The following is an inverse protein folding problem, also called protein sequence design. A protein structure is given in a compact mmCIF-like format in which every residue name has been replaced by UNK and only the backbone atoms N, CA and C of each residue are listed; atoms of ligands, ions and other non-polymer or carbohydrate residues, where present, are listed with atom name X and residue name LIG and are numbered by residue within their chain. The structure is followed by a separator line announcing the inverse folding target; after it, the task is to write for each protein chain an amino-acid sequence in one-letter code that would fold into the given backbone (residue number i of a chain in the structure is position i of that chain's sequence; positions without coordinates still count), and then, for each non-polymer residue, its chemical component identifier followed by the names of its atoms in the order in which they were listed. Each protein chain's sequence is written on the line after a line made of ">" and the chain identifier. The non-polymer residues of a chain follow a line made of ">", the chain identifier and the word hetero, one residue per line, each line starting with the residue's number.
data_IF_118837522947
#
_entry.id   IF_118837522947
#
_cell.length_a   1.000
_cell.length_b   1.000
_cell.length_c   1.000
_cell.angle_alpha   90.00
_cell.angle_beta   90.00
_cell.angle_gamma   90.00
#
_symmetry.space_group_name_H-M   'P 1'
#
loop_
_entity.id
_entity.type
_entity.pdbx_description
1 polymer ?
#
# COMPACT_ATOMS: atom_id res chain seq x y z
N UNK A 1 -30.45 -6.09 11.83
CA UNK A 1 -29.25 -7.21 11.31
C UNK A 1 -27.74 -6.33 11.65
N UNK A 2 -26.92 -6.67 12.44
CA UNK A 2 -25.55 -5.83 13.01
C UNK A 2 -24.01 -6.40 11.71
N UNK A 3 -23.99 -5.73 11.15
CA UNK A 3 -22.52 -5.58 10.18
C UNK A 3 -21.46 -6.50 10.96
N UNK A 4 -21.72 -6.98 12.56
CA UNK A 4 -21.11 -7.98 13.16
C UNK A 4 -20.50 -8.93 12.56
N UNK A 5 -22.17 -9.51 12.18
CA UNK A 5 -22.37 -10.79 11.57
C UNK A 5 -21.50 -11.15 10.41
N UNK A 6 -21.11 -10.42 9.51
CA UNK A 6 -20.49 -11.03 8.72
C UNK A 6 -19.12 -11.02 8.59
N UNK A 7 -18.54 -9.86 9.50
CA UNK A 7 -17.40 -10.08 9.98
C UNK A 7 -16.66 -11.68 10.88
N UNK A 8 -17.54 -12.19 11.60
CA UNK A 8 -16.96 -13.18 11.89
C UNK A 8 -17.57 -14.31 10.90
N UNK A 9 -18.00 -14.28 9.99
CA UNK A 9 -17.80 -15.65 9.16
C UNK A 9 -16.86 -15.16 8.18
N UNK A 10 -15.52 -14.36 8.08
CA UNK A 10 -14.03 -13.92 7.30
C UNK A 10 -13.49 -14.19 7.56
N UNK A 11 -13.50 -14.38 9.32
CA UNK A 11 -12.34 -14.15 10.19
C UNK A 11 -12.51 -15.56 10.87
N UNK A 12 -13.72 -16.36 11.11
CA UNK A 12 -13.55 -17.55 12.20
C UNK A 12 -13.30 -18.73 12.06
N UNK A 13 -11.98 -19.10 11.92
CA UNK A 13 -11.33 -20.23 11.62
C UNK A 13 -12.25 -21.53 12.00
N UNK A 14 -12.53 -22.63 11.62
CA UNK A 14 -13.20 -23.47 12.13
C UNK A 14 -11.86 -24.83 12.00
N UNK A 15 -11.29 -24.95 12.62
CA UNK A 15 -10.76 -26.45 12.22
C UNK A 15 -11.56 -27.49 12.74
N UNK A 16 -12.22 -27.95 11.53
CA UNK A 16 -13.27 -28.79 11.50
C UNK A 16 -14.24 -29.43 10.75
N UNK A 17 -14.06 -29.74 9.54
CA UNK A 17 -15.25 -30.78 8.52
C UNK A 17 -16.01 -29.80 8.12
N UNK A 18 -15.91 -29.81 6.68
CA UNK A 18 -16.99 -29.49 6.04
C UNK A 18 -17.62 -28.05 5.84
N UNK A 19 -16.66 -26.63 5.98
CA UNK A 19 -17.18 -25.27 4.93
C UNK A 19 -16.96 -25.57 3.92
N UNK A 20 -18.15 -25.06 2.99
CA UNK A 20 -18.59 -25.16 1.94
C UNK A 20 -17.77 -24.64 1.08
N UNK A 21 -16.28 -25.39 0.31
CA UNK A 21 -15.68 -25.04 -0.17
C UNK A 21 -15.60 -24.56 -1.68
N UNK A 22 -16.13 -23.39 -1.74
CA UNK A 22 -16.71 -22.76 -3.15
C UNK A 22 -15.81 -21.31 -3.05
N UNK A 23 -15.49 -21.24 -4.82
CA UNK A 23 -14.84 -20.18 -5.07
C UNK A 23 -15.42 -18.84 -4.47
N UNK A 24 -15.03 -17.98 -3.56
CA UNK A 24 -15.48 -16.76 -3.41
C UNK A 24 -15.84 -15.72 -4.24
N UNK A 25 -15.33 -15.68 -5.63
CA UNK A 25 -15.31 -15.04 -7.08
C UNK A 25 -16.85 -15.68 -7.52
N UNK A 26 -16.77 -17.20 -7.74
CA UNK A 26 -17.57 -17.41 -8.78
C UNK A 26 -19.17 -18.46 -8.49
N UNK A 27 -18.61 -18.36 -7.18
CA UNK A 27 -19.48 -20.49 -6.24
C UNK A 27 -19.07 -21.57 -6.64
N UNK A 28 -18.54 -21.43 -7.53
CA UNK A 28 -17.89 -23.26 -8.15
C UNK A 28 -17.07 -23.58 -7.05
N UNK A 29 -17.18 -25.11 -6.91
CA UNK A 29 -16.66 -26.24 -5.58
C UNK A 29 -15.60 -26.66 -6.23
N UNK A 30 -15.06 -26.73 -7.49
CA UNK A 30 -13.93 -26.78 -8.38
C UNK A 30 -12.65 -26.48 -7.76
N UNK A 31 -11.99 -26.64 -6.91
CA UNK A 31 -11.04 -26.04 -6.45
C UNK A 31 -9.63 -26.80 -6.14
N UNK A 32 -8.71 -26.36 -6.64
CA UNK A 32 -7.49 -26.95 -6.53
C UNK A 32 -6.62 -26.17 -5.43
N UNK A 33 -6.03 -27.34 -4.46
CA UNK A 33 -4.87 -26.64 -3.24
C UNK A 33 -3.89 -26.29 -3.45
N UNK A 34 -2.99 -25.12 -3.19
CA UNK A 34 -2.26 -24.70 -3.76
C UNK A 34 -1.33 -24.16 -2.52
N UNK A 35 -1.69 -24.59 -0.85
CA UNK A 35 -0.73 -24.48 -0.07
C UNK A 35 -1.59 -24.78 1.41
N UNK A 36 -1.46 -24.75 2.94
CA UNK A 36 -2.01 -24.89 3.60
C UNK A 36 -2.82 -23.72 4.00
N UNK A 37 -4.53 -23.60 3.47
CA UNK A 37 -5.43 -22.78 3.23
C UNK A 37 -5.82 -21.64 2.33
N UNK A 38 -4.37 -22.11 1.06
CA UNK A 38 -4.53 -21.66 -0.24
C UNK A 38 -5.62 -21.89 -1.09
N UNK A 39 -6.22 -21.96 -1.79
CA UNK A 39 -6.52 -22.92 -3.32
C UNK A 39 -6.63 -21.68 -4.47
N UNK A 40 -6.73 -22.59 -5.35
CA UNK A 40 -7.10 -22.02 -6.77
C UNK A 40 -8.58 -22.54 -7.54
N UNK A 41 -9.10 -21.71 -8.33
CA UNK A 41 -10.35 -22.33 -8.83
C UNK A 41 -10.18 -22.81 -10.22
N UNK A 42 -10.19 -23.63 -10.47
CA UNK A 42 -10.26 -24.36 -11.77
C UNK A 42 -11.22 -23.53 -13.12
N UNK A 43 -12.22 -23.43 -12.89
CA UNK A 43 -13.33 -22.43 -13.33
C UNK A 43 -12.89 -21.36 -13.79
N UNK A 44 -12.82 -20.34 -13.15
CA UNK A 44 -12.60 -19.05 -12.94
C UNK A 44 -10.94 -18.55 -12.86
N UNK A 45 -9.70 -19.36 -12.01
CA UNK A 45 -8.77 -19.47 -12.00
C UNK A 45 -8.75 -18.60 -10.74
N UNK A 46 -9.98 -17.96 -9.67
CA UNK A 46 -9.78 -16.88 -8.84
C UNK A 46 -8.72 -17.79 -7.62
N UNK A 47 -7.44 -16.76 -7.47
CA UNK A 47 -6.94 -17.66 -5.82
C UNK A 47 -7.02 -16.94 -4.80
N UNK A 48 -6.85 -17.25 -3.71
CA UNK A 48 -7.50 -17.13 -2.18
C UNK A 48 -7.63 -18.00 -1.21
N UNK A 49 -7.96 -18.00 -0.05
CA UNK A 49 -8.05 -18.51 1.10
C UNK A 49 -7.72 -17.75 2.12
N UNK A 50 -7.34 -17.86 3.64
CA UNK A 50 -7.05 -17.66 5.00
C UNK A 50 -5.48 -17.42 4.76
N UNK A 51 -4.68 -18.32 4.09
CA UNK A 51 -3.39 -18.54 3.63
C UNK A 51 -2.73 -17.98 3.06
N UNK A 52 -3.73 -16.78 1.96
CA UNK A 52 -3.85 -16.74 0.55
C UNK A 52 -2.07 -15.59 0.48
N UNK A 53 -2.51 -14.38 1.63
CA UNK A 53 -1.82 -13.20 1.59
C UNK A 53 -0.21 -13.20 2.26
N UNK A 54 0.05 -14.63 3.37
CA UNK A 54 1.35 -15.37 3.81
C UNK A 54 1.73 -15.77 2.23
N UNK A 55 1.23 -16.87 1.73
CA UNK A 55 1.83 -17.87 0.36
C UNK A 55 1.88 -16.50 -0.51
N UNK A 56 1.45 -15.56 -0.29
CA UNK A 56 1.73 -14.79 -1.68
C UNK A 56 2.60 -13.73 -1.40
N UNK A 57 3.18 -13.62 -0.21
CA UNK A 57 3.97 -12.97 0.24
C UNK A 57 5.95 -13.79 0.07
N UNK A 58 5.74 -14.87 0.44
CA UNK A 58 6.81 -15.76 0.52
C UNK A 58 6.86 -16.48 -1.17
N UNK A 59 5.95 -16.46 -2.50
CA UNK A 59 6.52 -16.45 -3.24
C UNK A 59 6.70 -15.77 -3.83
N UNK A 60 6.29 -14.45 -3.74
CA UNK A 60 6.94 -12.95 -4.34
C UNK A 60 8.42 -12.59 -3.66
N UNK A 61 8.67 -13.59 -2.29
CA UNK A 61 10.09 -13.34 -1.95
C UNK A 61 10.84 -14.08 -2.66
N UNK A 62 10.11 -15.50 -3.19
CA UNK A 62 10.96 -16.70 -3.55
C UNK A 62 11.74 -15.82 -5.27
N UNK A 63 10.44 -15.30 -6.00
CA UNK A 63 10.94 -14.53 -6.94
C UNK A 63 11.85 -13.26 -6.98
N UNK A 64 12.41 -12.91 -5.97
CA UNK A 64 13.26 -12.01 -5.38
C UNK A 64 14.76 -12.28 -5.23
N UNK A 65 14.60 -13.65 -4.57
CA UNK A 65 15.88 -14.71 -4.37
C UNK A 65 16.44 -14.98 -5.69
N UNK A 66 15.50 -15.02 -6.93
CA UNK A 66 16.45 -14.79 -8.01
C UNK A 66 17.23 -13.74 -8.52
N UNK A 67 17.05 -12.65 -8.02
CA UNK A 67 17.21 -11.52 -8.51
C UNK A 67 18.54 -11.37 -7.65
N UNK A 68 19.61 -10.48 -9.39
CA UNK A 68 21.16 -10.33 -7.88
C UNK A 68 21.04 -9.37 -6.79
N UNK A 69 21.67 -9.33 -5.97
CA UNK A 69 21.89 -8.32 -5.21
C UNK A 69 21.67 -6.75 -5.95
N UNK A 70 22.32 -6.33 -6.36
CA UNK A 70 22.53 -5.38 -7.41
C UNK A 70 21.53 -5.34 -8.11
N UNK A 71 20.18 -6.05 -8.64
CA UNK A 71 19.25 -5.99 -9.30
C UNK A 71 18.48 -5.60 -7.84
N UNK A 72 18.21 -6.22 -7.01
CA UNK A 72 17.03 -5.87 -5.72
C UNK A 72 17.37 -4.40 -4.98
N UNK A 73 18.63 -4.09 -4.71
CA UNK A 73 18.80 -2.76 -4.23
C UNK A 73 18.62 -1.62 -4.90
N UNK A 74 18.84 -1.76 -6.88
CA UNK A 74 17.91 -1.01 -7.72
C UNK A 74 16.69 -1.29 -7.51
N UNK A 75 16.05 -2.03 -7.15
CA UNK A 75 14.37 -1.83 -6.90
C UNK A 75 13.56 -1.37 -5.77
N UNK A 76 14.09 -1.91 -4.90
CA UNK A 76 14.33 -1.19 -3.80
C UNK A 76 14.30 0.53 -3.50
N UNK A 77 15.85 1.03 -4.27
CA UNK A 77 15.43 2.05 -4.89
C UNK A 77 14.49 3.19 -5.25
N UNK A 78 14.24 2.08 -6.20
CA UNK A 78 13.33 2.69 -7.15
C UNK A 78 11.76 2.57 -6.64
N UNK A 79 11.20 1.72 -5.82
CA UNK A 79 10.27 1.66 -5.13
C UNK A 79 10.27 2.98 -3.88
N UNK A 80 11.14 3.39 -3.41
CA UNK A 80 11.22 4.25 -2.37
C UNK A 80 10.97 5.57 -2.79
N UNK A 81 11.95 5.88 -4.29
CA UNK A 81 12.08 7.25 -5.10
C UNK A 81 10.41 7.33 -5.66
N UNK A 82 9.54 6.22 -5.68
CA UNK A 82 8.26 6.50 -6.31
C UNK A 82 7.77 7.05 -5.17
N UNK A 83 7.59 6.25 -3.73
CA UNK A 83 7.24 6.66 -2.84
C UNK A 83 7.26 8.24 -2.46
N UNK A 84 8.57 8.28 -2.46
CA UNK A 84 8.99 10.37 -2.63
C UNK A 84 8.05 10.63 -3.53
N UNK A 85 8.34 10.68 -5.04
CA UNK A 85 7.66 11.75 -5.69
C UNK A 85 6.24 11.68 -5.23
N UNK A 86 5.46 10.15 -5.69
CA UNK A 86 4.24 10.33 -4.63
C UNK A 86 3.36 11.39 -3.69
N UNK A 87 4.59 11.36 -2.48
CA UNK A 87 3.97 12.13 -1.44
C UNK A 87 4.49 13.86 -1.82
N UNK A 88 5.67 13.94 -2.54
CA UNK A 88 5.76 15.28 -2.81
C UNK A 88 4.60 15.80 -4.27
N UNK A 89 4.01 15.00 -4.77
CA UNK A 89 2.67 15.53 -5.38
C UNK A 89 1.64 16.09 -5.11
N UNK A 90 1.34 14.90 -3.23
CA UNK A 90 0.41 14.91 -2.03
C UNK A 90 0.73 16.52 -1.66
N UNK A 91 2.04 16.49 -1.36
CA UNK A 91 2.37 17.89 -0.79
C UNK A 91 2.63 18.87 -1.54
N UNK A 92 2.45 18.81 -2.87
CA UNK A 92 3.09 20.18 -3.67
C UNK A 92 1.31 20.60 -4.81
N UNK A 93 0.40 19.83 -4.41
CA UNK A 93 -0.98 20.23 -4.81
C UNK A 93 -1.06 21.36 -4.58
N UNK A 94 -1.32 21.64 -3.63
CA UNK A 94 -1.35 23.32 -2.87
C UNK A 94 -0.70 24.12 -3.88
N UNK A 95 0.63 24.01 -4.54
CA UNK A 95 1.26 25.20 -4.24
C UNK A 95 1.03 25.45 -5.93
N UNK A 96 0.68 24.62 -6.72
CA UNK A 96 0.44 25.22 -8.19
C UNK A 96 -0.40 25.82 -8.79
N UNK A 97 -0.94 26.84 -8.04
CA UNK A 97 -2.81 27.60 -7.93
C UNK A 97 -2.49 29.18 -8.04
N UNK A 98 -1.44 29.38 -8.39
CA UNK A 98 -1.24 31.13 -8.58
C UNK A 98 -0.27 31.34 -10.16
N UNK A 99 -0.69 31.30 -10.93
CA UNK A 99 -0.65 32.40 -12.30
C UNK A 99 -1.53 31.97 -13.58
N UNK A 100 -2.04 31.05 -13.90
CA UNK A 100 -3.36 30.99 -14.90
C UNK A 100 -4.05 32.11 -14.76
N UNK A 101 -3.76 33.27 -15.25
CA UNK A 101 -4.37 34.89 -15.15
C UNK A 101 -6.03 34.39 -15.56
N UNK A 102 -6.57 33.62 -15.93
CA UNK A 102 -8.25 33.68 -16.11
C UNK A 102 -8.91 34.11 -15.06
N UNK A 103 -8.80 34.96 -14.30
CA UNK A 103 -10.24 35.24 -13.42
C UNK A 103 -11.13 35.60 -14.04
N UNK A 104 -12.38 34.89 -14.14
CA UNK A 104 -13.15 34.99 -14.55
C UNK A 104 -13.99 35.17 -13.01
N UNK A 105 -14.02 36.89 -12.62
CA UNK A 105 -15.13 36.84 -11.81
C UNK A 105 -16.58 37.15 -12.20
N UNK A 106 -17.09 36.05 -12.08
CA UNK A 106 -18.82 36.15 -12.65
C UNK A 106 -19.38 36.48 -11.27
N UNK A 107 -19.89 37.86 -10.94
CA UNK A 107 -20.29 38.36 -9.87
C UNK A 107 -21.61 38.10 -10.30
N UNK A 108 -22.40 36.84 -9.21
CA UNK A 108 -23.64 36.44 -9.32
C UNK A 108 -23.48 36.39 -8.34
N UNK A 109 -24.38 37.02 -7.58
CA UNK A 109 -24.89 37.90 -5.98
C UNK A 109 -25.52 36.76 -5.64
N UNK A 110 -25.17 35.79 -4.85
CA UNK A 110 -25.33 35.35 -3.49
C UNK A 110 -24.16 35.06 -2.58
N UNK A 111 -24.00 35.57 -1.54
CA UNK A 111 -22.70 35.36 -0.84
C UNK A 111 -22.59 33.90 0.19
N UNK A 112 -23.68 33.09 0.16
CA UNK A 112 -23.99 32.08 0.78
C UNK A 112 -23.93 30.90 0.13
N UNK A 113 -23.63 30.99 -1.62
CA UNK A 113 -23.13 30.21 -2.49
C UNK A 113 -21.50 29.79 -2.39
N UNK A 114 -21.13 31.03 -2.01
CA UNK A 114 -19.65 30.83 -2.84
C UNK A 114 -18.60 30.57 -1.45
N UNK A 115 -19.17 30.30 -0.31
CA UNK A 115 -19.26 29.89 1.04
C UNK A 115 -18.79 28.33 0.84
N UNK A 116 -20.06 27.40 -0.08
CA UNK A 116 -19.93 25.91 -0.30
C UNK A 116 -19.00 25.52 -0.97
N UNK A 117 -18.81 26.11 -2.31
CA UNK A 117 -17.91 25.86 -3.00
C UNK A 117 -16.64 25.96 -2.49
N UNK A 118 -15.93 26.46 -1.67
CA UNK A 118 -14.75 26.58 -1.15
C UNK A 118 -14.61 25.61 -0.05
N UNK A 119 -15.45 25.33 0.85
CA UNK A 119 -15.34 24.46 1.95
C UNK A 119 -15.38 22.92 0.56
N UNK A 120 -16.69 22.74 0.05
CA UNK A 120 -16.29 21.51 -1.22
C UNK A 120 -15.49 21.27 -1.85
N UNK A 121 -14.10 22.12 -2.17
CA UNK A 121 -12.95 22.36 -2.37
C UNK A 121 -12.03 22.04 -1.89
N UNK A 122 -11.96 22.85 -0.92
CA UNK A 122 -10.69 22.43 0.56
C UNK A 122 -11.02 20.91 1.29
N UNK A 123 -12.40 20.58 0.98
CA UNK A 123 -12.72 18.69 1.35
C UNK A 123 -11.59 18.15 -0.05
N UNK A 124 -12.05 18.24 -1.12
CA UNK A 124 -12.16 17.70 -2.13
C UNK A 124 -10.24 17.28 -2.34
N UNK A 125 -9.55 18.62 -1.95
CA UNK A 125 -8.25 18.78 -1.75
C UNK A 125 -7.48 17.91 -0.38
N UNK A 126 -8.19 17.94 0.48
CA UNK A 126 -7.67 17.22 1.16
C UNK A 126 -7.93 15.91 1.42
N UNK A 127 -8.98 15.15 0.66
CA UNK A 127 -9.37 13.67 0.26
C UNK A 127 -8.40 13.15 -0.56
N UNK A 128 -7.93 14.11 -1.56
CA UNK A 128 -6.77 14.42 -2.73
C UNK A 128 -5.36 13.72 -1.91
N UNK A 129 -5.12 14.56 -0.86
CA UNK A 129 -4.06 14.65 0.05
C UNK A 129 -3.72 13.43 0.78
N UNK A 130 -5.04 12.70 1.48
CA UNK A 130 -5.05 11.54 2.20
C UNK A 130 -4.80 10.35 1.22
N UNK A 131 -5.39 10.44 0.38
CA UNK A 131 -5.05 9.56 -0.62
C UNK A 131 -3.77 9.28 -1.39
N UNK A 132 -3.23 10.54 -1.57
CA UNK A 132 -1.82 10.49 -2.24
C UNK A 132 -0.78 9.97 -1.28
N UNK A 133 -1.04 10.31 0.34
CA UNK A 133 0.18 9.74 1.41
C UNK A 133 -0.48 8.23 1.49
N UNK A 134 -1.43 8.04 1.59
CA UNK A 134 -1.49 6.76 1.23
C UNK A 134 -0.99 5.58 0.35
N UNK A 135 -1.43 6.19 -0.84
CA UNK A 135 -0.44 5.68 -1.94
C UNK A 135 1.40 5.38 -1.92
N UNK A 136 1.65 6.85 -1.48
CA UNK A 136 3.17 6.82 -1.02
C UNK A 136 3.88 5.62 -0.13
N UNK A 137 2.73 5.86 1.04
CA UNK A 137 3.02 4.96 1.81
C UNK A 137 3.12 2.87 1.55
N UNK A 138 1.79 2.74 0.63
CA UNK A 138 1.99 1.94 -0.07
C UNK A 138 3.14 1.25 -0.80
N UNK A 139 3.80 2.05 -1.70
CA UNK A 139 4.69 2.29 -2.28
C UNK A 139 6.03 2.30 -1.83
N UNK A 140 6.32 2.77 -0.68
CA UNK A 140 7.00 2.61 0.05
C UNK A 140 7.09 1.08 1.17
N UNK A 141 6.14 0.73 1.42
CA UNK A 141 6.05 -0.56 2.16
C UNK A 141 6.14 -1.76 1.02
N UNK A 142 5.91 -1.44 0.05
CA UNK A 142 6.81 -2.76 -1.30
C UNK A 142 8.19 -2.96 -0.84
N UNK A 143 8.87 -1.82 -0.79
CA UNK A 143 10.52 -2.29 -0.21
C UNK A 143 10.90 -3.25 1.03
N UNK A 144 9.54 -3.31 1.81
CA UNK A 144 10.17 -4.62 2.73
C UNK A 144 10.75 -5.78 2.26
N UNK A 145 9.66 -6.22 1.55
CA UNK A 145 10.21 -7.81 1.39
C UNK A 145 11.67 -7.71 0.38
N UNK A 146 12.02 -6.42 -0.22
CA UNK A 146 13.30 -6.22 -0.85
C UNK A 146 14.26 -6.38 0.29
N UNK A 147 14.32 -5.58 1.30
CA UNK A 147 14.88 -5.55 2.87
C UNK A 147 15.01 -6.96 3.37
N UNK A 148 14.08 -7.25 3.71
CA UNK A 148 13.79 -8.27 4.07
C UNK A 148 15.09 -9.86 3.35
N UNK A 149 14.89 -9.99 2.19
CA UNK A 149 16.03 -10.78 1.63
C UNK A 149 17.07 -10.55 1.27
N UNK A 150 17.32 -8.67 1.44
CA UNK A 150 18.81 -8.58 0.99
C UNK A 150 19.63 -9.05 2.82
N UNK A 151 18.53 -8.85 3.86
CA UNK A 151 18.86 -8.88 5.29
C UNK A 151 19.06 -10.23 5.49
N UNK A 152 18.33 -11.30 4.90
CA UNK A 152 18.37 -13.12 5.15
C UNK A 152 19.80 -13.59 4.14
N UNK A 153 19.80 -13.07 3.32
CA UNK A 153 21.17 -13.27 2.15
C UNK A 153 22.47 -12.58 3.30
N UNK A 154 22.06 -11.74 4.01
CA UNK A 154 23.47 -11.32 4.57
C UNK A 154 24.14 -10.43 3.96
N UNK A 155 23.49 -10.18 3.22
CA UNK A 155 24.23 -9.21 2.08
C UNK A 155 23.55 -7.37 2.87
N UNK A 156 22.83 -7.39 3.91
CA UNK A 156 22.35 -6.33 3.97
C UNK A 156 23.62 -5.76 4.81
N UNK A 157 24.42 -4.05 4.51
CA UNK A 157 25.03 -3.56 5.49
C UNK A 157 24.30 -3.80 6.94
N UNK A 158 24.81 -3.34 8.13
CA UNK A 158 24.34 -3.47 9.60
C UNK A 158 23.58 -2.35 9.71
N UNK A 159 23.58 -1.50 8.72
CA UNK A 159 22.53 -0.31 8.86
C UNK A 159 21.07 -0.43 8.15
N UNK A 160 20.90 -1.36 7.76
CA UNK A 160 19.75 -2.13 6.93
C UNK A 160 18.35 -2.02 8.24
N UNK A 161 18.69 -2.95 9.16
CA UNK A 161 17.95 -3.33 9.74
C UNK A 161 16.90 -2.13 10.66
N UNK A 162 17.64 -1.16 10.80
CA UNK A 162 16.42 0.06 11.16
C UNK A 162 15.80 0.63 10.63
N UNK A 163 16.50 0.65 9.24
CA UNK A 163 15.13 0.97 8.23
C UNK A 163 14.13 0.23 7.90
N UNK A 164 14.15 -0.98 8.10
CA UNK A 164 13.30 -2.17 7.94
C UNK A 164 12.61 -1.95 9.02
N UNK A 165 12.54 -1.64 10.14
CA UNK A 165 11.79 -1.56 11.37
C UNK A 165 10.54 -0.51 11.41
N UNK A 166 11.66 0.86 10.62
CA UNK A 166 11.13 1.63 10.29
C UNK A 166 9.96 1.91 9.55
N UNK A 167 10.18 0.94 8.40
CA UNK A 167 8.64 0.74 7.14
C UNK A 167 8.16 -0.11 7.90
N UNK A 168 8.15 -0.98 8.64
CA UNK A 168 7.22 -1.95 9.62
C UNK A 168 6.07 -1.03 10.17
N UNK A 169 7.07 -0.05 11.27
CA UNK A 169 6.17 0.62 12.21
C UNK A 169 5.22 1.57 11.33
N UNK A 170 5.75 2.37 10.30
CA UNK A 170 5.13 2.65 9.24
C UNK A 170 3.41 2.03 8.85
N UNK A 171 3.43 0.53 9.00
CA UNK A 171 2.66 -0.43 9.00
C UNK A 171 1.55 0.01 9.90
N UNK A 172 1.91 0.10 11.01
CA UNK A 172 1.06 -0.15 12.31
C UNK A 172 0.38 1.31 12.45
N UNK A 173 1.07 2.51 12.08
CA UNK A 173 0.92 3.39 12.51
C UNK A 173 0.02 4.16 11.31
N UNK A 174 -1.42 4.57 11.80
CA UNK A 174 -2.70 5.07 10.79
C UNK A 174 -2.74 6.73 11.27
N UNK A 175 -2.79 7.56 10.60
CA UNK A 175 -2.25 7.90 9.28
C UNK A 175 -1.18 8.50 9.59
N UNK A 176 0.30 8.38 9.41
CA UNK A 176 1.15 9.00 9.69
C UNK A 176 1.24 10.12 9.08
N UNK A 177 1.84 11.49 9.81
CA UNK A 177 2.46 12.48 9.33
C UNK A 177 3.16 12.85 8.59
N UNK A 178 2.78 13.41 6.91
CA UNK A 178 3.66 13.08 6.06
C UNK A 178 5.03 13.44 6.21
N UNK A 179 5.67 14.39 6.94
CA UNK A 179 6.82 14.59 7.21
C UNK A 179 7.43 13.43 8.08
N UNK A 180 6.89 12.77 8.74
CA UNK A 180 7.66 10.86 9.48
C UNK A 180 7.91 10.56 7.93
N UNK A 181 7.09 10.39 7.29
CA UNK A 181 6.92 9.23 6.02
C UNK A 181 7.98 9.94 4.81
N UNK A 182 8.20 11.04 5.11
CA UNK A 182 9.68 11.75 4.01
C UNK A 182 11.17 11.56 4.95
N UNK A 183 10.62 11.60 5.91
CA UNK A 183 11.99 11.37 7.34
C UNK A 183 12.47 9.70 6.55
N UNK A 184 10.95 8.86 6.68
CA UNK A 184 11.80 7.60 7.07
C UNK A 184 12.15 7.14 5.16
N UNK A 185 11.27 7.44 4.10
CA UNK A 185 12.04 6.97 2.89
C UNK A 185 13.11 7.66 2.56
N UNK A 186 13.42 8.75 2.88
CA UNK A 186 14.60 9.54 2.93
C UNK A 186 15.99 9.03 3.35
N UNK A 187 15.90 8.09 4.30
CA UNK A 187 16.69 7.54 5.51
C UNK A 187 16.90 6.20 4.63
N UNK A 188 16.03 5.67 4.23
CA UNK A 188 15.94 4.18 3.41
C UNK A 188 16.74 3.94 2.06
N UNK A 189 16.47 5.13 1.48
CA UNK A 189 16.97 5.26 0.42
C UNK A 189 18.63 5.78 0.26
N UNK A 190 19.13 6.67 1.17
CA UNK A 190 20.31 6.37 1.63
C UNK A 190 21.16 5.51 1.57
N UNK A 191 20.82 4.55 2.80
CA UNK A 191 21.11 3.43 3.38
C UNK A 191 21.42 2.35 1.98
N UNK A 192 20.84 2.50 0.75
CA UNK A 192 20.98 1.93 -0.22
C UNK A 192 21.84 2.18 -1.53
N UNK A 193 22.19 3.31 -0.80
CA UNK A 193 23.42 3.90 -2.33
C UNK A 193 24.59 4.24 -1.62
N UNK A 194 24.57 3.88 -0.69
CA UNK A 194 26.22 3.65 0.28
C UNK A 194 26.60 2.40 0.13
#
# INVERSE_FOLDING_TARGET
>A
MGIGAWLKRIFGGSEGEGGDDSCVACGSSALTALADGVYRCDECGYEGGDGFAAWRTERDKEALRELSPSALRARAVKALEGARLTLVAAAGGAEGGSDSGWKFTLSVGDGAALANVDAQEAARMARERRAGVAKARSEALAAIPIFEVLAEEGQGEPGLLPHLQRLRDLEQTDPAEPSALASIIGGAGAALSG
#
